data_IF_682666741596
#
_entry.id   IF_682666741596
#
_cell.length_a   1.000
_cell.length_b   1.000
_cell.length_c   1.000
_cell.angle_alpha   90.00
_cell.angle_beta   90.00
_cell.angle_gamma   90.00
#
_symmetry.space_group_name_H-M   'P 1'
#
loop_
_entity.id
_entity.type
_entity.pdbx_description
1 polymer ?
#
# COMPACT_ATOMS: atom_id res chain seq x y z
N UNK A 1 -54.55 -23.01 35.91
CA UNK A 1 -55.08 -21.73 35.18
C UNK A 1 -53.80 -21.50 34.58
N UNK A 2 -53.25 -21.27 33.19
CA UNK A 2 -53.80 -21.96 31.99
C UNK A 2 -53.19 -22.24 30.87
N UNK A 3 -53.65 -23.78 30.15
CA UNK A 3 -53.01 -23.76 28.80
C UNK A 3 -52.82 -22.73 27.95
N UNK A 4 -52.54 -22.47 27.13
CA UNK A 4 -52.34 -22.44 25.95
C UNK A 4 -51.15 -23.45 24.59
N UNK A 5 -51.76 -24.12 24.18
CA UNK A 5 -51.26 -25.11 22.87
C UNK A 5 -50.95 -24.71 21.83
N UNK A 6 -49.67 -24.09 21.22
CA UNK A 6 -49.32 -24.64 19.62
C UNK A 6 -49.06 -24.01 18.77
N UNK A 7 -47.73 -24.32 18.30
CA UNK A 7 -48.05 -24.24 16.35
C UNK A 7 -46.38 -24.71 16.03
N UNK A 8 -46.42 -25.49 14.84
CA UNK A 8 -45.12 -26.02 14.47
C UNK A 8 -44.67 -25.11 13.05
N UNK A 9 -43.92 -24.01 13.08
CA UNK A 9 -43.05 -23.57 11.79
C UNK A 9 -41.67 -23.84 11.35
N UNK A 10 -41.16 -24.99 10.77
CA UNK A 10 -41.14 -24.96 9.56
C UNK A 10 -40.32 -24.00 8.68
N UNK A 11 -38.97 -24.40 8.70
CA UNK A 11 -38.18 -24.13 7.65
C UNK A 11 -37.38 -22.67 7.90
N UNK A 12 -35.99 -22.25 7.47
CA UNK A 12 -34.95 -23.14 6.45
C UNK A 12 -33.83 -23.01 6.79
N UNK A 13 -32.83 -23.58 6.84
CA UNK A 13 -31.38 -23.20 6.92
C UNK A 13 -30.85 -22.30 5.49
N UNK A 14 -30.94 -21.30 5.86
CA UNK A 14 -30.55 -20.13 4.41
C UNK A 14 -28.93 -20.37 5.33
N UNK A 15 -28.16 -21.02 4.66
CA UNK A 15 -26.38 -20.85 5.02
C UNK A 15 -26.24 -19.85 3.20
N UNK A 16 -26.13 -18.68 4.28
CA UNK A 16 -25.88 -17.60 2.78
C UNK A 16 -24.72 -17.50 2.31
N UNK A 17 -24.50 -18.53 1.21
CA UNK A 17 -23.38 -18.41 0.22
C UNK A 17 -23.42 -16.78 -0.07
N UNK A 18 -22.17 -16.33 0.42
CA UNK A 18 -21.58 -15.25 -0.15
C UNK A 18 -21.13 -15.56 -1.48
N UNK A 19 -22.06 -14.82 -2.28
CA UNK A 19 -22.49 -15.35 -3.94
C UNK A 19 -20.72 -15.28 -4.58
N UNK A 20 -20.08 -16.10 -5.27
CA UNK A 20 -19.18 -15.75 -6.09
C UNK A 20 -20.22 -15.01 -7.02
N UNK A 21 -19.08 -13.56 -7.36
CA UNK A 21 -19.22 -12.28 -8.19
C UNK A 21 -19.20 -12.97 -9.51
N UNK A 22 -20.74 -12.95 -10.35
CA UNK A 22 -20.45 -13.30 -11.67
C UNK A 22 -20.13 -12.18 -12.80
N UNK A 23 -19.14 -12.86 -13.85
CA UNK A 23 -19.59 -12.18 -14.93
C UNK A 23 -20.12 -11.83 -15.66
N UNK A 24 -20.46 -10.67 -16.35
CA UNK A 24 -22.00 -10.52 -17.20
C UNK A 24 -22.60 -11.78 -18.39
N UNK A 25 -22.00 -12.78 -18.20
CA UNK A 25 -21.76 -13.74 -18.89
C UNK A 25 -22.34 -15.21 -18.55
N UNK A 26 -22.15 -15.15 -17.44
CA UNK A 26 -22.64 -16.15 -16.30
C UNK A 26 -21.67 -17.49 -17.01
N UNK A 27 -20.69 -17.92 -17.31
CA UNK A 27 -20.17 -18.96 -17.56
C UNK A 27 -18.85 -19.41 -16.66
N UNK A 28 -18.57 -20.55 -16.16
CA UNK A 28 -17.15 -20.71 -15.79
C UNK A 28 -16.36 -20.24 -16.26
N UNK A 29 -15.31 -19.58 -16.17
CA UNK A 29 -13.86 -18.42 -16.38
C UNK A 29 -13.44 -19.67 -16.83
N UNK A 30 -12.95 -19.56 -18.16
CA UNK A 30 -12.24 -21.07 -18.93
C UNK A 30 -10.48 -19.81 -18.59
N UNK A 31 -9.60 -20.92 -18.46
CA UNK A 31 -8.40 -20.53 -18.13
C UNK A 31 -7.51 -20.40 -19.58
N UNK A 32 -8.30 -20.38 -20.68
CA UNK A 32 -8.06 -19.51 -22.05
C UNK A 32 -7.48 -17.73 -22.01
N UNK A 33 -7.82 -17.32 -21.14
CA UNK A 33 -7.28 -15.76 -21.31
C UNK A 33 -6.36 -15.20 -20.34
N UNK A 34 -5.79 -15.92 -19.30
CA UNK A 34 -5.05 -15.65 -18.34
C UNK A 34 -5.68 -13.91 -17.36
N UNK A 35 -7.11 -14.06 -18.16
CA UNK A 35 -7.48 -13.03 -16.90
C UNK A 35 -7.88 -13.37 -15.71
N UNK A 36 -7.45 -12.74 -14.19
CA UNK A 36 -7.22 -12.42 -13.51
C UNK A 36 -8.26 -11.56 -12.58
N UNK A 37 -9.41 -11.52 -11.91
CA UNK A 37 -9.97 -11.07 -10.69
C UNK A 37 -9.52 -10.82 -8.82
N UNK A 38 -8.92 -11.89 -8.96
CA UNK A 38 -8.12 -12.35 -7.61
C UNK A 38 -6.40 -13.06 -7.85
N UNK A 39 -6.10 -13.34 -6.95
CA UNK A 39 -4.63 -14.18 -7.49
C UNK A 39 -4.97 -16.00 -7.02
N UNK A 40 -6.63 -16.08 -6.35
CA UNK A 40 -6.96 -17.15 -6.87
C UNK A 40 -7.08 -18.30 -8.07
N UNK A 41 -7.35 -16.83 -9.12
CA UNK A 41 -7.91 -16.85 -10.31
C UNK A 41 -6.92 -17.66 -11.17
N UNK A 42 -5.27 -16.96 -10.43
CA UNK A 42 -4.05 -17.72 -11.13
C UNK A 42 -3.50 -18.85 -10.53
N UNK A 43 -4.25 -19.01 -9.39
CA UNK A 43 -3.69 -20.48 -9.14
C UNK A 43 -2.21 -20.51 -7.99
N UNK A 44 -1.68 -20.63 -8.68
CA UNK A 44 0.00 -20.62 -7.64
C UNK A 44 0.82 -18.91 -8.35
N UNK A 45 0.38 -18.37 -9.44
CA UNK A 45 0.51 -17.12 -9.46
C UNK A 45 0.02 -15.86 -9.35
N UNK A 46 0.22 -14.80 -9.40
CA UNK A 46 -0.12 -13.52 -8.72
C UNK A 46 -0.86 -12.97 -9.87
N UNK A 47 -2.05 -11.95 -9.20
CA UNK A 47 -2.96 -11.26 -10.22
C UNK A 47 -2.66 -10.03 -9.81
N UNK A 48 -2.09 -9.46 -11.14
CA UNK A 48 -1.71 -8.19 -11.38
C UNK A 48 -2.43 -7.26 -12.12
N UNK A 49 -3.02 -6.23 -12.53
CA UNK A 49 -3.58 -5.90 -13.62
C UNK A 49 -4.70 -6.28 -14.41
N UNK A 50 -5.75 -7.39 -13.71
CA UNK A 50 -6.10 -8.07 -14.71
C UNK A 50 -5.50 -9.42 -15.14
N UNK A 51 -3.82 -9.46 -15.29
CA UNK A 51 -3.10 -10.31 -15.47
C UNK A 51 -2.43 -11.37 -14.45
N UNK A 52 -2.25 -12.60 -15.02
CA UNK A 52 -1.50 -13.78 -13.91
C UNK A 52 0.17 -13.36 -14.43
N UNK A 53 0.93 -13.12 -13.36
CA UNK A 53 1.99 -12.69 -13.48
C UNK A 53 3.18 -13.47 -12.47
N UNK A 54 4.23 -14.05 -12.90
CA UNK A 54 5.17 -15.34 -12.28
C UNK A 54 5.44 -14.62 -11.11
N UNK A 55 5.38 -14.83 -9.58
CA UNK A 55 6.03 -14.71 -7.87
C UNK A 55 7.25 -14.27 -8.64
N UNK A 56 8.45 -15.82 -9.06
CA UNK A 56 9.79 -15.55 -9.51
C UNK A 56 10.30 -14.28 -10.43
N UNK A 57 9.14 -13.85 -10.87
CA UNK A 57 9.31 -12.81 -11.97
C UNK A 57 9.90 -11.76 -11.66
N UNK A 58 9.86 -11.26 -12.25
CA UNK A 58 10.27 -9.20 -12.17
C UNK A 58 9.41 -8.51 -13.18
N UNK A 59 8.31 -8.12 -12.97
CA UNK A 59 7.42 -7.37 -14.05
C UNK A 59 7.41 -6.53 -14.73
N UNK A 60 8.04 -5.18 -13.63
CA UNK A 60 8.95 -4.18 -14.27
C UNK A 60 10.38 -4.27 -14.41
N UNK A 61 10.67 -4.36 -14.22
CA UNK A 61 12.66 -5.33 -14.11
C UNK A 61 13.22 -3.99 -13.82
N UNK A 62 12.95 -3.67 -12.43
CA UNK A 62 14.05 -3.03 -11.90
C UNK A 62 14.89 -3.61 -10.57
N UNK A 63 14.36 -5.51 -10.64
CA UNK A 63 15.56 -6.44 -10.13
C UNK A 63 14.75 -6.90 -8.87
N UNK A 64 13.75 -6.43 -8.46
CA UNK A 64 12.98 -7.01 -7.32
C UNK A 64 12.49 -8.04 -7.91
N UNK A 65 11.88 -9.37 -7.16
CA UNK A 65 10.86 -10.21 -7.77
C UNK A 65 9.75 -10.16 -7.48
N UNK A 66 8.67 -10.06 -8.20
CA UNK A 66 6.90 -9.93 -7.98
C UNK A 66 6.36 -10.42 -6.41
N UNK A 67 6.79 -11.41 -5.65
CA UNK A 67 6.76 -12.14 -4.53
C UNK A 67 7.02 -11.45 -3.62
N UNK A 68 8.79 -10.49 -3.81
CA UNK A 68 9.23 -9.73 -3.01
C UNK A 68 8.11 -8.67 -2.93
N UNK A 69 7.90 -7.95 -3.81
CA UNK A 69 7.35 -6.50 -4.08
C UNK A 69 5.97 -6.76 -3.40
N UNK A 70 4.87 -8.04 -3.71
CA UNK A 70 3.71 -8.03 -2.99
C UNK A 70 3.69 -8.35 -1.55
N UNK A 71 4.57 -8.45 -0.84
CA UNK A 71 5.31 -8.70 0.62
C UNK A 71 5.08 -7.59 1.33
N UNK A 72 6.25 -6.83 0.71
CA UNK A 72 6.93 -6.14 1.26
C UNK A 72 5.69 -4.81 0.62
N UNK A 73 5.03 -4.51 -0.01
CA UNK A 73 3.72 -3.45 -0.44
C UNK A 73 4.16 -3.03 -1.34
N UNK A 74 5.24 -3.11 -2.32
CA UNK A 74 5.26 -2.31 -3.85
C UNK A 74 4.88 -2.68 -5.01
N UNK A 75 4.79 -1.94 -5.98
CA UNK A 75 3.96 -1.98 -6.70
C UNK A 75 5.01 -2.43 -7.69
N UNK A 76 4.35 -3.88 -8.35
CA UNK A 76 4.84 -4.61 -9.39
C UNK A 76 4.70 -4.45 -10.69
N UNK A 77 4.24 -3.22 -10.70
CA UNK A 77 4.21 -2.61 -12.24
C UNK A 77 4.87 -1.20 -12.34
N UNK A 78 5.52 -0.94 -11.33
CA UNK A 78 6.39 0.30 -11.46
C UNK A 78 7.86 0.47 -10.66
N UNK A 79 8.73 0.54 -11.02
CA UNK A 79 10.17 0.15 -10.73
C UNK A 79 10.58 1.38 -9.95
N UNK A 80 9.84 2.05 -9.19
CA UNK A 80 9.54 3.18 -8.80
C UNK A 80 8.28 3.32 -7.84
N UNK A 81 8.00 2.64 -7.00
CA UNK A 81 6.83 2.63 -5.61
C UNK A 81 6.12 3.92 -5.37
N UNK A 82 7.08 4.77 -4.87
CA UNK A 82 6.40 6.12 -4.35
C UNK A 82 6.40 7.75 -5.27
N UNK A 83 7.55 6.84 -6.29
CA UNK A 83 7.75 7.79 -7.41
C UNK A 83 8.37 9.05 -6.73
N UNK A 84 9.70 8.74 -6.14
CA UNK A 84 10.32 10.19 -5.81
C UNK A 84 11.72 9.88 -6.68
N UNK A 85 12.17 9.41 -7.47
CA UNK A 85 12.90 8.86 -8.37
C UNK A 85 13.97 7.75 -8.06
N UNK A 86 14.00 7.47 -6.64
CA UNK A 86 15.04 6.51 -6.24
C UNK A 86 13.76 5.64 -6.71
N UNK A 87 14.69 3.79 -6.85
CA UNK A 87 14.20 2.55 -7.37
C UNK A 87 13.50 1.83 -6.30
N UNK A 88 12.67 1.16 -6.23
CA UNK A 88 12.72 -0.06 -5.20
C UNK A 88 13.55 -1.05 -4.82
N UNK A 89 14.27 -1.41 -5.82
CA UNK A 89 15.74 -2.03 -5.94
C UNK A 89 16.54 -1.28 -4.80
N UNK A 90 16.79 0.14 -4.89
CA UNK A 90 17.59 0.88 -4.34
C UNK A 90 17.11 0.85 -2.45
N UNK A 91 15.99 0.73 -2.42
CA UNK A 91 15.44 1.86 -1.22
C UNK A 91 14.91 0.70 -0.45
N UNK A 92 14.68 -1.10 -0.91
CA UNK A 92 14.67 -2.19 -0.55
C UNK A 92 15.51 -3.01 0.00
N UNK A 93 16.70 -2.82 -0.73
CA UNK A 93 18.21 -2.89 -0.06
C UNK A 93 18.36 -4.14 -1.20
N UNK A 94 18.00 -4.09 -2.28
CA UNK A 94 18.16 -5.15 -3.30
C UNK A 94 16.92 -6.04 -3.49
N UNK A 95 15.45 -5.83 -2.95
CA UNK A 95 14.14 -7.12 -2.32
C UNK A 95 14.60 -7.78 -1.40
N UNK A 96 15.22 -6.87 -0.28
CA UNK A 96 15.07 -7.51 1.30
C UNK A 96 13.42 -7.57 1.47
N UNK A 97 13.34 -8.83 2.40
CA UNK A 97 11.77 -8.75 2.99
C UNK A 97 11.79 -8.05 4.74
N UNK A 98 12.85 -7.40 5.05
CA UNK A 98 13.26 -6.32 5.69
C UNK A 98 13.32 -5.41 5.40
N UNK A 99 13.11 -4.50 4.17
CA UNK A 99 13.26 -3.27 3.86
C UNK A 99 13.65 -1.99 5.03
N UNK A 100 14.65 -1.63 4.50
CA UNK A 100 14.97 0.04 5.48
C UNK A 100 13.16 0.48 5.88
N UNK A 101 13.45 1.20 7.19
CA UNK A 101 11.65 2.03 7.64
C UNK A 101 13.01 3.14 8.30
N UNK A 102 12.71 4.30 7.64
CA UNK A 102 14.24 5.80 8.13
C UNK A 102 13.85 5.90 9.41
N UNK A 103 12.10 6.34 9.25
CA UNK A 103 11.85 6.80 10.95
C UNK A 103 11.08 6.20 11.73
N UNK A 104 10.94 5.10 11.43
CA UNK A 104 10.01 3.71 12.35
C UNK A 104 8.82 3.77 12.50
N UNK A 105 8.35 4.37 11.56
CA UNK A 105 6.50 4.53 11.26
C UNK A 105 6.00 3.39 10.97
N UNK A 106 6.48 2.84 10.75
CA UNK A 106 6.36 1.31 10.13
C UNK A 106 6.07 1.44 8.42
N UNK A 107 5.35 2.07 7.61
CA UNK A 107 5.95 2.45 6.33
C UNK A 107 7.69 2.11 5.80
N UNK A 108 7.94 2.13 4.62
CA UNK A 108 9.28 1.56 4.40
C UNK A 108 9.70 2.46 3.47
N UNK A 109 11.03 2.92 3.33
CA UNK A 109 11.61 3.84 2.53
C UNK A 109 10.95 3.80 0.96
N UNK A 110 10.49 2.61 0.67
CA UNK A 110 10.20 2.50 -0.91
C UNK A 110 8.88 2.71 -1.15
N UNK A 111 7.83 3.25 0.14
CA UNK A 111 6.38 4.07 -0.04
C UNK A 111 6.63 5.13 0.25
N UNK A 112 7.71 6.14 0.60
CA UNK A 112 7.65 7.10 1.17
C UNK A 112 8.32 8.24 0.25
N UNK A 113 7.85 8.95 0.16
CA UNK A 113 8.39 10.21 -0.89
C UNK A 113 9.49 10.83 -0.42
N UNK A 114 10.67 11.00 -0.26
CA UNK A 114 11.43 11.86 -0.58
C UNK A 114 11.54 12.99 -0.69
N UNK A 115 10.90 13.34 -1.48
CA UNK A 115 10.47 14.87 -2.42
C UNK A 115 9.19 15.44 -1.75
N UNK A 116 8.54 14.91 -0.69
CA UNK A 116 7.44 15.33 -0.78
C UNK A 116 7.05 15.48 0.68
N UNK A 117 6.24 16.45 1.27
CA UNK A 117 6.50 17.22 3.09
C UNK A 117 5.08 17.57 3.05
N UNK A 118 4.16 16.05 3.57
CA UNK A 118 2.96 16.03 3.31
C UNK A 118 1.92 17.03 4.30
N UNK A 119 2.63 17.13 5.56
CA UNK A 119 1.78 18.38 6.03
C UNK A 119 2.42 19.28 6.37
N UNK A 120 3.55 19.62 5.84
CA UNK A 120 4.29 21.31 5.94
C UNK A 120 5.71 21.52 6.84
N UNK A 121 5.65 20.41 7.47
CA UNK A 121 6.75 20.85 8.95
C UNK A 121 8.04 20.34 8.58
N UNK A 122 8.38 20.71 7.15
CA UNK A 122 9.56 20.49 6.27
C UNK A 122 10.72 18.93 6.68
N UNK A 123 10.07 18.14 7.21
CA UNK A 123 10.70 16.86 7.32
C UNK A 123 9.64 16.31 6.18
N UNK A 124 10.69 15.43 4.69
CA UNK A 124 9.74 14.87 3.90
C UNK A 124 9.31 13.33 4.66
N UNK A 125 8.04 12.90 3.87
CA UNK A 125 7.58 11.53 4.38
C UNK A 125 8.35 10.65 4.87
N UNK A 126 9.64 10.26 3.80
CA UNK A 126 10.39 9.24 4.04
C UNK A 126 11.19 9.57 5.56
N UNK A 127 11.16 10.78 5.95
CA UNK A 127 12.04 11.13 7.25
C UNK A 127 11.38 11.78 8.46
N UNK A 128 9.88 11.18 8.45
CA UNK A 128 8.60 12.19 9.36
C UNK A 128 7.97 10.90 10.06
N UNK A 129 8.39 10.55 11.47
CA UNK A 129 7.24 9.58 12.06
C UNK A 129 5.84 9.54 12.15
N UNK A 130 5.67 10.79 11.53
CA UNK A 130 4.05 11.69 11.20
C UNK A 130 3.61 12.16 10.59
N UNK A 131 4.13 11.53 9.03
CA UNK A 131 3.62 11.95 8.07
C UNK A 131 2.36 13.08 7.72
N UNK A 132 1.56 12.87 8.60
CA UNK A 132 -0.07 13.70 8.86
C UNK A 132 -0.03 14.59 9.66
N UNK A 133 1.07 15.15 10.63
CA UNK A 133 0.71 15.76 12.18
C UNK A 133 2.18 16.83 11.88
N UNK A 134 2.08 17.91 12.12
CA UNK A 134 3.09 18.33 12.07
C UNK A 134 3.58 19.04 13.07
N UNK A 135 5.02 18.88 13.22
CA UNK A 135 5.90 18.93 14.07
C UNK A 135 6.51 20.32 14.04
N UNK A 136 5.99 21.02 14.90
CA UNK A 136 6.98 22.40 15.17
C UNK A 136 8.38 22.82 15.36
N UNK A 137 8.88 21.20 15.88
CA UNK A 137 10.48 21.49 16.60
C UNK A 137 10.96 20.83 14.89
N UNK A 138 10.11 20.31 14.29
CA UNK A 138 11.33 19.96 12.74
C UNK A 138 12.35 20.49 12.62
N UNK A 139 12.44 21.70 12.43
CA UNK A 139 13.37 22.55 12.26
C UNK A 139 14.68 22.84 13.32
N UNK A 140 14.02 22.71 14.51
CA UNK A 140 14.35 23.00 15.64
C UNK A 140 14.21 24.64 16.49
N UNK A 141 15.01 25.03 17.45
CA UNK A 141 13.79 26.13 17.67
C UNK A 141 14.11 27.09 17.35
N UNK A 142 15.30 27.53 16.81
CA UNK A 142 15.30 28.68 15.63
C UNK A 142 15.70 29.05 14.44
N UNK A 143 15.10 27.99 14.06
CA UNK A 143 14.34 27.29 12.42
C UNK A 143 12.58 27.61 12.60
N UNK A 144 13.06 28.31 11.15
CA UNK A 144 11.12 28.07 10.38
C UNK A 144 10.84 26.92 9.19
N UNK A 145 10.02 26.74 8.93
CA UNK A 145 9.61 26.10 7.36
C UNK A 145 9.63 26.89 6.43
N UNK A 146 10.35 27.12 5.24
CA UNK A 146 10.19 28.39 4.57
C UNK A 146 9.73 27.38 2.72
N UNK A 147 8.81 26.92 2.99
CA UNK A 147 7.70 25.86 1.90
C UNK A 147 8.47 25.63 0.72
N UNK A 148 9.96 25.03 0.60
CA UNK A 148 10.79 24.69 0.17
C UNK A 148 11.10 23.26 0.39
N UNK A 149 10.41 22.90 1.56
CA UNK A 149 11.51 21.65 2.47
C UNK A 149 12.37 21.82 3.17
N UNK A 150 12.61 23.04 3.44
CA UNK A 150 14.21 23.78 3.88
C UNK A 150 13.76 24.34 4.96
N UNK A 151 14.76 24.15 6.30
CA UNK A 151 14.67 24.93 7.61
C UNK A 151 15.62 26.22 7.09
N UNK A 152 14.77 27.13 7.29
CA UNK A 152 15.37 28.53 7.31
C UNK A 152 15.35 29.15 8.72
N UNK A 153 16.66 29.54 8.96
CA UNK A 153 17.04 30.88 10.09
C UNK A 153 15.64 31.78 10.60
N UNK A 154 15.28 32.05 11.38
CA UNK A 154 14.71 33.15 11.53
C UNK A 154 15.41 34.16 11.55
N UNK A 155 14.75 35.02 10.69
CA UNK A 155 15.37 36.41 10.40
C UNK A 155 15.56 37.27 11.63
N UNK A 156 16.39 38.19 11.88
CA UNK A 156 16.64 39.20 13.05
C UNK A 156 15.29 40.17 13.24
N UNK A 157 14.62 39.91 12.12
CA UNK A 157 13.49 40.93 11.98
C UNK A 157 12.23 40.85 12.94
N UNK A 158 12.15 39.15 13.28
CA UNK A 158 10.64 38.99 14.16
C UNK A 158 9.69 38.29 13.03
N UNK A 159 9.98 38.21 11.75
CA UNK A 159 8.65 38.01 10.71
C UNK A 159 9.18 36.48 10.41
N UNK A 160 8.56 35.85 9.60
CA UNK A 160 8.46 34.57 8.86
C UNK A 160 9.22 34.67 7.67
#
# INVERSE_FOLDING_TARGET
MNARQAAILAGVVAIVAAGATCDDDGGPRRIIDNFCATDLDCGALLCVGSACADPEGDLDGDGVVNGVERRIGTDLTRPDTDGDGKGDYDETSGGSLTPPDRDGDGAIDALERADVDTDGDCLPDEADPDDDVVDPDACGPDAFCDGDLACAPRRADGDP
#
